data_IF_316478656992
#
_entry.id   IF_316478656992
#
_cell.length_a   1.000
_cell.length_b   1.000
_cell.length_c   1.000
_cell.angle_alpha   90.00
_cell.angle_beta   90.00
_cell.angle_gamma   90.00
#
_symmetry.space_group_name_H-M   'P 1'
#
loop_
_entity.id
_entity.type
_entity.pdbx_description
1 polymer ?
#
# COMPACT_ATOMS: atom_id res chain seq x y z
N UNK A 1 2.42 -1.95 -13.73
CA UNK A 1 2.63 -1.19 -13.36
C UNK A 1 3.58 -0.03 -14.06
N UNK A 2 2.91 1.26 -13.97
CA UNK A 2 3.85 2.45 -14.42
C UNK A 2 3.67 3.72 -13.60
N UNK A 3 4.79 4.80 -13.55
CA UNK A 3 4.42 5.60 -12.90
C UNK A 3 3.65 6.42 -13.32
N UNK A 4 3.05 7.24 -12.39
CA UNK A 4 1.90 8.69 -12.57
C UNK A 4 2.38 9.82 -13.14
N UNK A 5 3.87 9.69 -12.84
CA UNK A 5 3.92 11.87 -12.83
C UNK A 5 3.51 12.36 -12.61
N UNK A 6 3.38 13.66 -12.75
CA UNK A 6 2.67 14.75 -12.48
C UNK A 6 1.02 15.08 -12.81
N UNK A 7 0.91 14.24 -13.95
CA UNK A 7 -0.58 14.70 -14.64
C UNK A 7 -1.06 13.11 -14.41
N UNK A 8 -2.30 13.23 -13.99
CA UNK A 8 -3.09 11.83 -13.92
C UNK A 8 -3.83 12.00 -15.33
N UNK A 9 -4.12 12.64 -16.07
CA UNK A 9 -4.63 12.50 -17.17
C UNK A 9 -3.56 12.51 -18.43
N UNK A 10 -1.97 12.60 -18.30
CA UNK A 10 -1.26 11.73 -19.10
C UNK A 10 -0.83 10.33 -18.44
N UNK A 11 -0.99 10.08 -17.01
CA UNK A 11 -0.94 8.75 -16.79
C UNK A 11 -1.78 7.76 -16.96
N UNK A 12 -3.22 8.15 -17.76
CA UNK A 12 -4.31 8.00 -18.00
C UNK A 12 -4.24 7.47 -19.73
N UNK A 13 -3.76 8.33 -20.57
CA UNK A 13 -3.19 8.19 -21.79
C UNK A 13 -2.30 7.38 -21.92
N UNK A 14 -1.10 7.24 -21.35
CA UNK A 14 -0.02 6.52 -20.97
C UNK A 14 -0.79 4.80 -20.85
N UNK A 15 -1.38 4.78 -19.89
CA UNK A 15 -2.15 3.12 -19.57
C UNK A 15 -3.06 2.74 -20.84
N UNK A 16 -3.95 3.77 -21.44
CA UNK A 16 -4.30 3.53 -22.52
C UNK A 16 -3.77 3.40 -23.66
N UNK A 17 -2.64 3.90 -24.03
CA UNK A 17 -1.60 3.48 -25.23
C UNK A 17 -1.03 1.55 -24.62
N UNK A 18 -0.40 2.03 -24.04
CA UNK A 18 0.39 0.56 -23.46
C UNK A 18 -1.04 -0.65 -23.48
N UNK A 19 -2.10 -0.34 -23.23
CA UNK A 19 -3.23 -1.56 -23.35
C UNK A 19 -3.89 -1.64 -24.54
N UNK A 20 -3.37 -1.16 -25.52
CA UNK A 20 -3.68 -0.51 -26.95
C UNK A 20 -2.59 -1.83 -27.75
N UNK A 21 -1.33 -1.15 -27.02
CA UNK A 21 -0.11 -2.35 -27.43
C UNK A 21 0.00 -3.52 -27.27
N UNK A 22 -1.12 -3.80 -26.28
CA UNK A 22 -1.11 -5.36 -25.38
C UNK A 22 -2.38 -6.20 -26.44
N UNK A 23 -2.66 -5.29 -27.08
CA UNK A 23 -4.19 -5.97 -28.35
C UNK A 23 -5.98 -5.69 -27.16
N UNK A 24 -5.88 -4.52 -26.65
CA UNK A 24 -6.90 -4.17 -25.33
C UNK A 24 -7.31 -2.51 -26.15
N UNK A 25 -8.37 -2.76 -27.14
CA UNK A 25 -8.91 -1.65 -27.79
C UNK A 25 -10.20 -1.02 -26.02
N UNK A 26 -9.64 0.46 -25.65
CA UNK A 26 -10.43 0.57 -24.61
C UNK A 26 -11.83 1.29 -25.24
N UNK A 27 -11.69 1.69 -26.55
CA UNK A 27 -13.32 2.13 -27.43
C UNK A 27 -13.97 0.58 -27.50
N UNK A 28 -13.80 0.01 -28.11
CA UNK A 28 -14.22 -1.34 -28.08
C UNK A 28 -15.69 -1.85 -27.75
N UNK A 29 -16.53 -2.21 -28.12
CA UNK A 29 -18.18 -2.60 -27.81
C UNK A 29 -18.05 -3.58 -26.21
N UNK A 30 -17.08 -4.08 -26.58
CA UNK A 30 -16.96 -5.62 -25.75
C UNK A 30 -16.01 -5.34 -24.43
N UNK A 31 -15.10 -4.19 -24.63
CA UNK A 31 -14.35 -3.59 -23.41
C UNK A 31 -15.02 -2.56 -22.50
N UNK A 32 -14.81 -3.26 -21.38
CA UNK A 32 -15.55 -2.24 -19.82
C UNK A 32 -14.30 -1.55 -19.05
N UNK A 33 -14.42 -0.32 -19.11
CA UNK A 33 -13.20 0.04 -17.58
C UNK A 33 -13.87 1.00 -16.92
N UNK A 34 -13.48 0.46 -15.29
CA UNK A 34 -13.98 1.06 -14.51
C UNK A 34 -12.33 1.57 -13.74
N UNK A 35 -12.90 2.97 -13.47
CA UNK A 35 -11.77 3.89 -13.54
C UNK A 35 -11.31 3.70 -11.87
N UNK A 36 -10.28 3.75 -10.65
CA UNK A 36 -10.62 4.05 -9.36
C UNK A 36 -9.27 4.76 -8.62
N UNK A 37 -9.10 4.76 -7.68
CA UNK A 37 -7.72 5.47 -7.21
C UNK A 37 -8.18 7.05 -7.14
N UNK A 38 -7.23 7.81 -6.81
CA UNK A 38 -6.89 9.27 -6.59
C UNK A 38 -6.87 9.84 -8.18
N UNK A 39 -6.71 9.33 -9.21
CA UNK A 39 -6.69 9.47 -10.42
C UNK A 39 -8.23 9.33 -10.99
N UNK A 40 -8.78 8.60 -10.28
CA UNK A 40 -10.44 7.49 -11.10
C UNK A 40 -10.80 8.98 -12.16
N UNK A 41 -11.16 10.01 -11.70
CA UNK A 41 -11.84 11.36 -12.06
C UNK A 41 -11.25 11.83 -13.39
N UNK A 42 -10.08 11.51 -13.77
CA UNK A 42 -8.92 11.85 -14.67
C UNK A 42 -8.77 10.79 -16.05
N UNK A 43 -9.94 9.88 -16.24
CA UNK A 43 -10.02 8.43 -17.05
C UNK A 43 -10.79 9.07 -17.80
N UNK A 44 -10.81 9.52 -19.39
CA UNK A 44 -12.14 9.95 -19.98
C UNK A 44 -12.75 8.72 -20.95
N UNK A 45 -11.71 8.12 -20.93
CA UNK A 45 -12.02 6.58 -21.04
C UNK A 45 -13.01 5.76 -19.94
N UNK A 46 -13.44 5.77 -18.88
CA UNK A 46 -13.81 5.40 -17.95
C UNK A 46 -15.29 5.27 -18.41
N UNK A 47 -15.71 4.10 -18.19
CA UNK A 47 -17.73 4.00 -18.20
C UNK A 47 -18.18 4.30 -17.06
N UNK A 48 -17.79 3.79 -15.88
CA UNK A 48 -17.79 3.82 -14.29
C UNK A 48 -16.72 4.22 -13.64
N UNK A 49 -17.02 5.27 -12.56
CA UNK A 49 -15.57 5.44 -11.23
C UNK A 49 -16.38 5.09 -10.00
N UNK A 50 -15.17 3.87 -9.47
CA UNK A 50 -15.86 3.64 -8.46
C UNK A 50 -14.40 3.69 -7.25
N UNK A 51 -14.84 3.77 -5.72
CA UNK A 51 -13.94 4.50 -5.02
C UNK A 51 -12.92 3.26 -5.30
N UNK A 52 -11.99 3.42 -4.35
CA UNK A 52 -10.41 2.85 -4.14
C UNK A 52 -10.88 1.70 -2.88
N UNK A 53 -11.22 2.10 -1.93
CA UNK A 53 -11.32 1.27 -0.62
C UNK A 53 -12.69 0.60 -1.16
N UNK A 54 -13.53 0.73 -1.72
CA UNK A 54 -14.60 -0.53 -2.52
C UNK A 54 -13.57 -1.25 -3.57
N UNK A 55 -12.77 -1.03 -4.40
CA UNK A 55 -12.19 -1.85 -5.41
C UNK A 55 -10.76 -2.60 -4.55
N UNK A 56 -10.08 -1.89 -3.91
CA UNK A 56 -9.53 -2.69 -2.77
C UNK A 56 -9.93 -4.01 -1.99
N UNK A 57 -11.31 -3.76 -1.58
CA UNK A 57 -12.37 -4.89 -1.03
C UNK A 57 -12.59 -5.91 -1.96
N UNK A 58 -12.90 -5.33 -2.97
CA UNK A 58 -13.45 -6.63 -4.12
C UNK A 58 -11.92 -7.29 -4.57
N UNK A 59 -10.98 -6.96 -5.06
CA UNK A 59 -9.95 -7.29 -5.41
C UNK A 59 -8.96 -8.01 -4.40
N UNK A 60 -9.47 -7.69 -3.23
CA UNK A 60 -8.63 -8.87 -2.21
C UNK A 60 -9.66 -9.97 -1.72
N UNK A 61 -10.88 -9.59 -1.82
CA UNK A 61 -11.81 -10.76 -1.59
C UNK A 61 -11.95 -11.85 -2.55
N UNK A 62 -11.40 -11.07 -4.17
CA UNK A 62 -11.70 -12.10 -5.54
C UNK A 62 -10.11 -13.09 -5.33
N UNK A 63 -8.81 -12.72 -4.49
CA UNK A 63 -7.27 -13.37 -4.45
C UNK A 63 -7.74 -14.14 -3.80
N UNK A 64 -8.28 -13.81 -2.34
CA UNK A 64 -8.35 -14.48 -1.10
C UNK A 64 -9.97 -14.09 -0.20
N UNK A 65 -10.99 -15.34 -0.22
CA UNK A 65 -11.98 -15.17 0.31
C UNK A 65 -11.90 -15.35 2.20
N UNK A 66 -11.34 -15.28 2.37
CA UNK A 66 -11.11 -15.16 3.72
C UNK A 66 -10.87 -13.95 4.90
N UNK A 67 -9.98 -12.90 3.97
CA UNK A 67 -9.34 -11.84 4.46
C UNK A 67 -10.86 -11.22 5.51
N UNK A 68 -10.33 -10.60 6.39
CA UNK A 68 -11.09 -9.91 7.28
C UNK A 68 -10.63 -8.79 8.13
N UNK A 69 -9.03 -8.13 7.62
CA UNK A 69 -8.55 -6.85 7.28
C UNK A 69 -7.62 -6.67 6.15
N UNK A 70 -8.22 -5.93 5.54
CA UNK A 70 -6.86 -5.09 4.72
C UNK A 70 -5.63 -4.08 5.64
N UNK A 71 -4.78 -4.14 5.24
CA UNK A 71 -3.51 -3.66 5.20
C UNK A 71 -2.88 -3.01 4.39
N UNK A 72 -3.45 -1.84 3.24
CA UNK A 72 -2.73 -1.20 2.11
C UNK A 72 -1.89 -0.31 2.54
N UNK A 73 -0.83 -0.12 2.06
CA UNK A 73 0.68 0.96 2.74
C UNK A 73 1.01 1.04 0.85
N UNK A 74 0.26 2.03 0.57
CA UNK A 74 1.37 2.43 -0.64
C UNK A 74 2.33 3.40 -0.71
N UNK A 75 2.64 4.86 -1.65
CA UNK A 75 4.02 5.25 -1.62
C UNK A 75 3.73 6.64 -0.76
N UNK A 76 2.15 7.15 -0.79
CA UNK A 76 1.62 8.24 -0.53
C UNK A 76 0.33 8.02 0.36
N UNK A 77 0.13 7.08 0.64
CA UNK A 77 -1.09 6.70 1.53
C UNK A 77 -1.18 4.91 2.33
N UNK A 78 -1.40 5.44 2.99
CA UNK A 78 -2.01 3.88 4.11
C UNK A 78 -3.41 3.89 4.50
N UNK A 79 -3.86 2.90 4.17
CA UNK A 79 -5.56 2.53 4.68
C UNK A 79 -5.22 0.98 5.40
N UNK A 80 -6.26 0.88 6.31
CA UNK A 80 -6.71 -0.68 6.99
C UNK A 80 -8.88 -0.34 6.84
N UNK A 81 -8.58 -1.30 6.08
CA UNK A 81 -9.79 -1.85 5.54
C UNK A 81 -10.63 -2.85 6.61
N UNK A 82 -12.00 -2.90 7.28
CA UNK A 82 -12.62 -3.90 8.02
C UNK A 82 -13.52 -4.68 6.90
N UNK A 83 -13.35 -5.39 6.75
CA UNK A 83 -14.50 -6.97 6.05
C UNK A 83 -15.69 -7.32 6.18
N UNK A 84 -16.93 -7.36 6.39
CA UNK A 84 -17.78 -8.10 6.72
C UNK A 84 -17.52 -9.50 6.14
N UNK A 85 -17.95 -10.70 6.81
CA UNK A 85 -18.52 -11.55 6.50
C UNK A 85 -18.45 -12.19 4.60
N UNK A 86 -19.15 -10.98 3.97
CA UNK A 86 -19.44 -11.10 2.90
C UNK A 86 -18.03 -10.55 2.10
N UNK A 87 -16.98 -9.74 2.37
CA UNK A 87 -15.79 -9.35 2.03
C UNK A 87 -16.45 -8.20 1.42
N UNK A 88 -17.69 -7.63 1.93
CA UNK A 88 -17.70 -6.38 1.81
C UNK A 88 -16.89 -5.08 2.75
N UNK A 89 -16.73 -3.90 2.28
CA UNK A 89 -16.47 -3.30 3.00
C UNK A 89 -17.13 -2.82 4.47
N UNK A 90 -16.81 -2.87 6.00
CA UNK A 90 -17.54 -2.65 7.17
C UNK A 90 -16.79 -1.38 7.55
N UNK A 91 -16.17 -1.04 7.60
CA UNK A 91 -15.47 0.08 8.36
C UNK A 91 -14.05 0.19 7.34
N UNK A 92 -13.41 1.42 7.70
CA UNK A 92 -12.14 1.77 7.21
C UNK A 92 -11.41 2.99 7.87
N UNK A 93 -10.00 3.42 7.58
CA UNK A 93 -9.36 4.48 7.97
C UNK A 93 -8.26 4.78 7.42
N UNK A 94 -8.65 5.89 6.62
CA UNK A 94 -6.86 6.50 5.78
C UNK A 94 -6.33 7.58 6.42
N UNK A 95 -4.78 7.55 6.19
CA UNK A 95 -4.09 8.11 6.57
C UNK A 95 -3.79 8.78 4.87
N UNK A 96 -3.83 9.56 4.45
CA UNK A 96 -3.79 10.12 2.99
C UNK A 96 -3.21 11.98 3.58
N UNK A 97 -2.89 12.22 4.14
CA UNK A 97 -2.28 13.87 4.56
C UNK A 97 -0.81 13.71 5.13
N UNK A 98 -0.24 12.22 5.49
CA UNK A 98 1.06 12.17 6.04
C UNK A 98 1.64 11.48 5.77
N UNK A 99 3.08 11.30 5.45
CA UNK A 99 3.89 10.53 5.21
C UNK A 99 4.40 9.32 6.03
N UNK A 100 4.23 9.53 7.27
CA UNK A 100 4.62 8.86 8.19
C UNK A 100 3.48 7.38 8.23
N UNK A 101 3.87 6.66 8.19
CA UNK A 101 3.46 5.32 7.70
C UNK A 101 2.68 5.12 6.78
N UNK A 102 3.72 5.66 5.54
CA UNK A 102 3.50 5.32 4.35
C UNK A 102 4.34 4.57 3.41
N UNK A 103 5.24 4.05 2.61
CA UNK A 103 6.50 4.13 1.79
C UNK A 103 7.04 5.40 1.47
N UNK A 104 6.35 6.63 1.23
CA UNK A 104 7.36 7.62 1.71
C UNK A 104 8.47 7.79 2.44
N UNK A 105 7.53 7.34 3.83
CA UNK A 105 8.53 7.45 5.18
C UNK A 105 10.23 6.33 4.89
N UNK A 106 9.60 5.22 4.28
CA UNK A 106 10.82 4.32 4.21
C UNK A 106 11.60 5.00 2.76
N UNK A 107 11.25 5.51 1.84
CA UNK A 107 12.64 6.30 0.88
C UNK A 107 12.91 7.34 1.05
N UNK A 108 12.22 8.09 2.77
CA UNK A 108 13.37 9.16 3.26
C UNK A 108 13.93 8.29 4.27
N UNK A 109 14.10 7.49 4.49
CA UNK A 109 14.61 6.33 5.33
C UNK A 109 15.57 6.07 4.99
N UNK A 110 15.79 5.65 4.03
CA UNK A 110 16.54 4.80 2.60
C UNK A 110 17.60 5.75 2.24
N UNK A 111 17.12 6.93 1.86
CA UNK A 111 17.83 7.99 1.77
C UNK A 111 19.16 8.89 2.39
N UNK A 112 18.41 8.38 3.53
CA UNK A 112 19.49 9.10 4.71
C UNK A 112 20.07 8.41 5.18
N UNK A 113 20.02 6.68 4.63
CA UNK A 113 20.94 6.04 5.10
C UNK A 113 22.16 5.23 3.53
N UNK A 114 21.63 6.30 2.72
CA UNK A 114 22.62 5.96 1.76
C UNK A 114 22.25 4.76 0.71
N UNK A 115 21.02 3.88 0.48
CA UNK A 115 20.61 2.51 0.44
C UNK A 115 19.42 2.62 -0.71
N UNK A 116 19.14 1.61 -1.52
CA UNK A 116 17.57 1.59 -1.94
C UNK A 116 16.26 1.28 -1.15
N UNK A 117 15.45 1.28 -1.37
CA UNK A 117 14.74 0.46 -0.38
C UNK A 117 14.49 -0.95 -0.23
N UNK A 118 15.28 -1.26 -1.65
CA UNK A 118 15.43 -3.13 -1.49
C UNK A 118 16.52 -3.16 -0.29
N UNK A 119 18.03 -2.83 -0.69
CA UNK A 119 18.50 -2.76 0.46
C UNK A 119 17.99 -2.02 1.56
N UNK A 120 17.06 -1.43 1.87
CA UNK A 120 16.93 -1.16 3.61
C UNK A 120 15.94 -1.99 4.27
N UNK A 121 15.51 -3.10 3.47
CA UNK A 121 15.06 -4.59 3.76
C UNK A 121 15.97 -5.31 4.17
N UNK A 122 17.17 -5.79 3.00
CA UNK A 122 18.31 -6.06 3.51
C UNK A 122 19.11 -5.93 4.87
N UNK A 123 19.13 -4.67 4.87
CA UNK A 123 20.22 -4.41 6.06
C UNK A 123 19.38 -3.99 7.35
N UNK A 124 17.92 -4.13 7.12
CA UNK A 124 17.17 -4.06 8.33
C UNK A 124 17.31 -5.32 9.30
N UNK A 125 17.19 -6.74 7.79
CA UNK A 125 17.66 -8.38 9.04
C UNK A 125 18.96 -8.00 9.02
N UNK A 126 19.95 -7.46 9.27
CA UNK A 126 21.34 -7.34 9.81
C UNK A 126 21.13 -6.94 11.40
N UNK A 127 19.83 -6.42 11.63
CA UNK A 127 19.89 -5.96 13.24
C UNK A 127 20.54 -6.52 14.21
N UNK A 128 20.82 -5.57 14.97
CA UNK A 128 21.31 -6.52 16.68
C UNK A 128 20.54 -6.34 17.43
N UNK A 129 20.15 -5.04 17.32
CA UNK A 129 18.89 -4.53 18.50
C UNK A 129 17.91 -3.73 18.08
N UNK A 130 16.90 -3.45 18.70
CA UNK A 130 15.88 -3.34 18.18
C UNK A 130 15.87 -1.27 18.93
N UNK A 131 15.82 -0.55 18.06
CA UNK A 131 16.19 0.62 18.47
C UNK A 131 14.61 1.36 17.82
N UNK A 132 14.12 2.46 18.88
CA UNK A 132 12.62 3.30 18.73
C UNK A 132 13.54 4.54 18.16
N UNK A 133 12.11 4.61 17.27
CA UNK A 133 12.24 6.22 16.27
C UNK A 133 10.95 6.96 16.06
N UNK A 134 11.03 8.06 15.81
CA UNK A 134 9.46 8.44 15.82
C UNK A 134 8.30 8.01 14.71
N UNK A 135 7.52 8.42 15.35
CA UNK A 135 6.43 7.39 14.19
C UNK A 135 5.16 8.57 14.01
N UNK A 136 5.93 9.86 14.77
CA UNK A 136 4.49 11.00 14.42
C UNK A 136 4.74 11.66 13.32
N UNK A 137 6.19 12.24 12.96
CA UNK A 137 6.14 12.77 11.72
C UNK A 137 7.70 12.37 11.30
N UNK A 138 7.45 12.34 9.73
CA UNK A 138 8.77 12.24 9.28
C UNK A 138 10.09 12.98 9.26
N UNK A 139 9.43 13.97 9.00
CA UNK A 139 11.06 15.18 9.48
C UNK A 139 11.48 14.84 10.63
N UNK A 140 11.14 14.76 11.77
CA UNK A 140 11.49 14.50 12.57
C UNK A 140 11.83 13.14 12.82
N UNK A 141 11.29 12.06 12.53
CA UNK A 141 12.45 10.66 12.39
C UNK A 141 13.54 10.97 11.43
N UNK A 142 13.88 11.80 10.55
CA UNK A 142 14.73 12.20 9.68
C UNK A 142 16.31 12.42 10.79
N UNK A 143 15.68 13.31 11.56
CA UNK A 143 16.37 14.59 12.09
C UNK A 143 17.17 12.89 13.19
N UNK A 144 16.32 12.19 13.83
CA UNK A 144 16.37 11.42 14.91
C UNK A 144 17.78 10.38 13.85
N UNK A 145 17.54 10.07 12.90
CA UNK A 145 17.91 9.33 12.35
C UNK A 145 19.33 9.97 12.04
N UNK A 146 19.46 10.62 11.85
CA UNK A 146 20.48 11.43 11.27
C UNK A 146 21.29 11.23 13.01
N UNK A 147 21.07 11.74 13.57
CA UNK A 147 21.68 12.10 15.14
C UNK A 147 21.85 10.76 15.42
N UNK A 148 21.55 9.66 15.52
CA UNK A 148 21.79 8.72 16.28
C UNK A 148 22.75 7.42 15.19
N UNK A 149 22.77 8.08 14.07
CA UNK A 149 23.83 7.57 13.10
C UNK A 149 24.70 8.67 13.33
N UNK A 150 24.98 9.96 13.95
CA UNK A 150 26.56 10.53 14.44
C UNK A 150 26.62 9.75 15.94
N UNK A 151 25.88 9.28 16.34
CA UNK A 151 26.16 8.75 17.73
C UNK A 151 26.84 7.45 17.86
N UNK A 152 27.17 6.85 16.42
CA UNK A 152 27.69 5.71 16.11
C UNK A 152 26.53 4.40 16.41
N UNK A 153 25.17 4.86 16.33
CA UNK A 153 24.87 3.59 16.03
C UNK A 153 24.41 2.89 14.72
N UNK A 154 24.37 1.73 14.57
CA UNK A 154 24.54 1.28 13.30
C UNK A 154 23.02 1.18 12.38
N UNK A 155 23.73 1.59 10.99
CA UNK A 155 22.55 1.63 10.29
C UNK A 155 21.50 0.53 10.22
N UNK A 156 21.90 -1.01 10.09
CA UNK A 156 20.74 -1.88 10.52
C UNK A 156 20.03 -1.79 11.46
N UNK A 157 20.03 -1.39 12.57
CA UNK A 157 19.38 -1.15 13.96
C UNK A 157 18.49 0.12 13.64
N UNK A 158 18.85 0.94 12.83
CA UNK A 158 18.14 2.55 12.42
C UNK A 158 17.42 1.56 11.48
N UNK A 159 17.65 0.93 10.11
CA UNK A 159 16.37 0.34 9.29
C UNK A 159 15.62 -0.16 9.91
N UNK A 160 15.81 -1.29 10.77
CA UNK A 160 14.93 -2.16 11.86
C UNK A 160 13.64 -1.08 12.87
N UNK A 161 14.67 -0.22 13.31
CA UNK A 161 13.16 0.75 14.01
C UNK A 161 12.74 1.89 12.84
N UNK A 162 12.98 2.10 11.71
CA UNK A 162 11.68 2.70 10.90
C UNK A 162 10.87 1.58 10.45
N UNK A 163 11.02 -0.02 10.04
CA UNK A 163 9.51 -0.58 9.67
C UNK A 163 9.37 -0.47 11.30
N UNK A 164 9.79 -1.11 12.27
CA UNK A 164 9.03 -0.99 13.42
C UNK A 164 7.99 0.58 13.88
N UNK A 165 8.50 1.85 13.68
CA UNK A 165 8.08 2.63 13.87
C UNK A 165 6.38 3.19 12.20
N UNK A 166 6.75 2.47 11.38
CA UNK A 166 5.66 2.26 10.56
C UNK A 166 4.87 1.58 10.96
N UNK A 167 5.11 0.15 11.55
CA UNK A 167 4.43 -0.62 11.76
C UNK A 167 3.59 -0.31 13.05
N UNK A 168 3.74 0.26 14.06
CA UNK A 168 3.24 0.83 15.09
C UNK A 168 2.19 1.66 14.94
N UNK A 169 2.83 2.72 13.62
CA UNK A 169 1.59 3.97 13.07
C UNK A 169 0.62 3.24 12.65
N UNK A 170 0.86 1.81 11.59
CA UNK A 170 -0.26 1.14 11.18
C UNK A 170 -1.22 0.59 11.74
N UNK A 171 -0.65 -0.13 13.34
CA UNK A 171 -1.24 -0.85 14.36
C UNK A 171 -2.53 0.51 14.67
N UNK A 172 -2.45 1.51 15.02
CA UNK A 172 -2.69 2.79 15.47
C UNK A 172 -3.98 2.91 14.58
N UNK A 173 -3.77 2.74 13.53
CA UNK A 173 -4.91 2.49 12.57
C UNK A 173 -5.24 1.44 12.25
N UNK A 174 -5.02 0.28 12.59
CA UNK A 174 -5.69 -1.26 13.12
C UNK A 174 -6.71 -0.84 14.00
N UNK A 175 -6.70 -0.61 15.53
CA UNK A 175 -7.20 -0.35 16.48
C UNK A 175 -8.08 0.57 16.33
N UNK A 176 -8.09 1.43 15.73
CA UNK A 176 -9.34 2.43 15.78
C UNK A 176 -10.48 1.58 14.18
N UNK A 177 -9.86 1.31 13.63
CA UNK A 177 -11.00 0.66 13.03
C UNK A 177 -11.48 -0.70 13.53
N UNK A 178 -11.06 -1.28 14.52
CA UNK A 178 -11.45 -2.56 15.05
C UNK A 178 -11.18 -3.50 14.00
N UNK A 179 -9.79 -3.98 13.78
CA UNK A 179 -9.32 -4.95 12.85
C UNK A 179 -9.80 -6.62 13.35
N UNK A 180 -9.68 -6.91 12.80
CA UNK A 180 -10.14 -8.84 12.86
C UNK A 180 -9.04 -9.47 12.31
N UNK A 181 -8.33 -11.11 12.56
CA UNK A 181 -7.67 -11.56 12.26
C UNK A 181 -7.78 -12.14 10.77
N UNK A 182 -6.96 -13.02 10.22
CA UNK A 182 -7.37 -12.97 8.35
C UNK A 182 -6.61 -11.37 8.18
N UNK A 183 -5.53 -11.15 8.04
CA UNK A 183 -4.95 -9.59 7.84
C UNK A 183 -4.45 -10.47 6.66
N UNK A 184 -4.56 -9.49 5.18
CA UNK A 184 -3.95 -9.35 4.19
C UNK A 184 -3.14 -7.79 4.09
N UNK A 185 -1.95 -7.81 3.57
CA UNK A 185 -1.14 -6.72 3.52
C UNK A 185 -1.09 -6.34 2.04
N UNK A 186 -1.76 -5.43 0.82
CA UNK A 186 -1.17 -4.67 -0.09
C UNK A 186 -0.27 -3.25 -0.57
N UNK A 187 -1.01 -3.11 -1.72
CA UNK A 187 0.39 -2.11 -1.75
C UNK A 187 1.82 -1.99 -1.83
N UNK A 188 2.36 -0.88 -2.68
CA UNK A 188 3.88 -1.42 -2.85
C UNK A 188 4.55 -1.53 -1.74
N UNK A 189 4.28 -1.40 -0.62
CA UNK A 189 5.18 -1.33 0.56
C UNK A 189 4.52 -2.89 1.02
N UNK A 190 3.95 -3.51 0.32
CA UNK A 190 3.92 -5.36 1.19
C UNK A 190 4.76 -6.16 0.41
N UNK A 191 5.63 -5.88 -0.64
CA UNK A 191 7.03 -6.14 -1.37
C UNK A 191 7.92 -6.11 -0.09
N UNK A 192 7.93 -5.40 0.56
CA UNK A 192 8.73 -5.66 1.77
C UNK A 192 8.80 -6.28 2.87
N UNK A 193 9.52 -7.33 2.75
CA UNK A 193 9.49 -8.75 4.14
C UNK A 193 9.63 -8.04 5.37
N UNK A 194 10.16 -7.04 5.91
CA UNK A 194 10.51 -6.81 6.97
C UNK A 194 10.17 -5.99 7.07
N UNK A 195 9.31 -5.01 6.04
CA UNK A 195 7.84 -4.64 6.95
C UNK A 195 6.13 -4.74 6.95
N UNK A 196 6.16 -6.58 6.34
CA UNK A 196 5.19 -7.23 6.48
C UNK A 196 5.82 -8.35 7.97
N UNK A 197 6.72 -8.73 8.07
CA UNK A 197 7.73 -8.99 9.37
C UNK A 197 6.70 -8.03 10.90
N UNK A 198 7.78 -7.02 10.57
CA UNK A 198 7.16 -5.72 11.77
C UNK A 198 6.05 -5.48 12.09
N UNK A 199 5.09 -5.54 11.39
CA UNK A 199 3.72 -5.17 11.20
C UNK A 199 2.97 -6.89 11.64
N UNK A 200 3.30 -7.84 11.66
CA UNK A 200 2.89 -8.96 12.17
C UNK A 200 3.08 -9.44 13.38
N UNK A 201 4.09 -8.68 13.64
CA UNK A 201 5.08 -8.88 15.23
C UNK A 201 4.15 -7.76 16.24
N UNK A 202 3.86 -6.38 15.25
CA UNK A 202 2.90 -5.25 16.50
C UNK A 202 1.77 -6.02 16.50
N UNK A 203 1.14 -6.53 15.20
CA UNK A 203 -0.62 -7.14 15.31
C UNK A 203 -0.19 -8.59 15.82
N UNK A 204 0.54 -9.48 16.66
CA UNK A 204 0.39 -10.29 17.11
C UNK A 204 -0.08 -11.54 16.39
N UNK A 205 -0.51 -11.50 15.18
CA UNK A 205 -0.77 -12.73 14.22
C UNK A 205 -0.46 -12.50 12.68
N UNK A 206 -0.12 -13.54 11.84
CA UNK A 206 -0.06 -13.84 10.27
C UNK A 206 -0.34 -12.91 9.77
N UNK A 207 0.68 -12.27 8.60
CA UNK A 207 -0.02 -11.28 7.17
C UNK A 207 0.38 -12.25 6.22
N UNK A 208 -0.97 -12.20 5.59
CA UNK A 208 -0.78 -12.36 3.98
C UNK A 208 -0.46 -11.69 3.06
N UNK A 209 0.26 -11.82 2.44
CA UNK A 209 0.58 -10.86 1.00
C UNK A 209 -0.01 -11.78 -0.03
N UNK A 210 -1.49 -11.04 -0.80
CA UNK A 210 -1.27 -11.65 -2.12
C UNK A 210 -0.80 -11.29 -3.25
N UNK A 211 -1.05 -12.75 -3.93
CA UNK A 211 0.00 -12.16 -5.12
C UNK A 211 -0.92 -10.68 -6.17
N UNK A 212 0.05 -10.15 -6.64
CA UNK A 212 -0.30 -8.54 -7.41
C UNK A 212 -0.69 -7.90 -6.59
N UNK A 213 0.13 -7.68 -5.34
CA UNK A 213 -0.45 -6.82 -3.84
C UNK A 213 -0.90 -5.13 -4.75
N UNK A 214 0.15 -5.00 -5.59
CA UNK A 214 0.32 -3.78 -6.15
C UNK A 214 -1.20 -3.22 -6.74
N UNK A 215 -1.51 -3.90 -7.43
CA UNK A 215 -2.54 -4.22 -8.68
C UNK A 215 -4.23 -4.81 -7.84
N UNK A 216 -4.03 -4.92 -6.59
CA UNK A 216 -5.61 -5.14 -5.68
C UNK A 216 -6.49 -4.55 -6.01
N UNK A 217 -6.55 -3.06 -6.23
CA UNK A 217 -7.25 -2.06 -6.20
C UNK A 217 -7.94 -2.28 -7.71
N UNK A 218 -7.03 -2.28 -8.86
CA UNK A 218 -6.92 -2.84 -10.36
C UNK A 218 -8.09 -3.82 -10.32
N UNK A 219 -7.24 -4.49 -9.38
CA UNK A 219 -8.14 -6.05 -9.98
C UNK A 219 -9.73 -6.25 -9.66
N UNK A 220 -10.00 -5.62 -8.48
CA UNK A 220 -11.10 -5.47 -7.94
C UNK A 220 -12.08 -4.61 -8.97
N UNK A 221 -11.54 -3.35 -9.69
CA UNK A 221 -12.01 -2.46 -10.37
C UNK A 221 -12.57 -3.26 -11.94
N UNK A 222 -11.57 -4.19 -12.17
CA UNK A 222 -11.71 -5.37 -13.18
C UNK A 222 -13.00 -6.10 -12.65
N UNK A 223 -12.87 -6.75 -11.24
CA UNK A 223 -13.96 -7.83 -11.18
C UNK A 223 -15.67 -6.94 -11.46
N UNK A 224 -15.49 -5.48 -10.73
CA UNK A 224 -16.52 -5.11 -10.91
C UNK A 224 -16.98 -4.81 -12.50
N UNK A 225 -16.19 -4.31 -13.22
CA UNK A 225 -16.40 -4.23 -14.25
C UNK A 225 -17.17 -5.28 -15.38
N UNK A 226 -16.71 -6.62 -15.18
CA UNK A 226 -17.10 -7.96 -15.15
C UNK A 226 -18.81 -8.19 -14.72
N UNK A 227 -18.98 -8.07 -13.73
CA UNK A 227 -19.86 -8.36 -12.81
C UNK A 227 -21.51 -7.24 -13.18
N UNK A 228 -20.97 -5.81 -13.47
CA UNK A 228 -21.92 -5.04 -14.06
C UNK A 228 -22.64 -5.20 -15.22
N UNK A 229 -21.27 -5.54 -16.33
CA UNK A 229 -22.03 -5.29 -17.80
C UNK A 229 -21.89 -7.05 -17.94
N UNK A 230 -21.78 -7.87 -17.57
CA UNK A 230 -22.19 -9.34 -17.40
C UNK A 230 -23.61 -10.08 -17.14
N UNK A 231 -24.42 -8.71 -16.64
CA UNK A 231 -25.06 -9.12 -15.55
C UNK A 231 -26.62 -8.52 -16.65
#
# INVERSE_FOLDING_TARGET
>A
VQPTGFSSVDASERLREALAAAGYDVAADDVRVIATGYGRVAVPYAHKVVTEITCHAKGVNYLTQEARTIVDIGGQDAKVIKLDASGKVANFVMNEKCAAGTGRFLEVMARVLGCTLDDLSELADQATKEISINNTCTVFAESEVISRLAAGEKAADVARGAHVAIAKRVMGMCNRVGYEPKVVMTGGVALNANMVDALSKEMGCAIEVVPHCQAAGAIGAAVFAYEIYNK
#
